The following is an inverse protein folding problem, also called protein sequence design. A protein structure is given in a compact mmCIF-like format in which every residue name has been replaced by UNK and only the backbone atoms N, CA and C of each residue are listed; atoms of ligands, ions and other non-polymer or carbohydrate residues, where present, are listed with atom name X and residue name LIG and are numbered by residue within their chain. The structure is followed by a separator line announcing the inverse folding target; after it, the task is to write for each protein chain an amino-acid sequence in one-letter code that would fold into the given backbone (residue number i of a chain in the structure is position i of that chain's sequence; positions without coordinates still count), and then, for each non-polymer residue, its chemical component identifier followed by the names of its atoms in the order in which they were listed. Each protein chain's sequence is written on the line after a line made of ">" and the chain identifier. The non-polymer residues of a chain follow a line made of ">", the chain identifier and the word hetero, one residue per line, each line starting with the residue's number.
data_IF_146634667954
#
_entry.id   IF_146634667954
#
_cell.length_a   1.000
_cell.length_b   1.000
_cell.length_c   1.000
_cell.angle_alpha   90.00
_cell.angle_beta   90.00
_cell.angle_gamma   90.00
#
_symmetry.space_group_name_H-M   'P 1'
#
loop_
_entity.id
_entity.type
_entity.pdbx_description
1 polymer ?
#
# COMPACT_ATOMS: atom_id res chain seq x y z
N UNK A 1 25.62 24.50 -39.65
CA UNK A 1 24.72 25.13 -38.59
C UNK A 1 23.71 24.75 -38.60
N UNK A 2 22.46 24.50 -39.77
CA UNK A 2 21.32 23.69 -39.71
C UNK A 2 21.32 22.12 -38.50
N UNK A 3 22.14 21.68 -38.90
CA UNK A 3 22.57 20.14 -38.07
C UNK A 3 22.95 20.69 -36.46
N UNK A 4 23.64 21.72 -35.84
CA UNK A 4 23.97 22.05 -34.34
C UNK A 4 21.90 22.36 -34.14
N UNK A 5 21.26 22.65 -35.14
CA UNK A 5 20.25 23.41 -34.49
C UNK A 5 19.21 22.08 -34.46
N UNK A 6 19.54 21.41 -35.86
CA UNK A 6 18.42 19.80 -35.38
C UNK A 6 18.69 19.11 -34.10
N UNK A 7 20.30 18.71 -33.74
CA UNK A 7 21.04 18.04 -32.49
C UNK A 7 20.46 18.77 -31.61
N UNK A 8 20.02 20.18 -31.19
CA UNK A 8 19.54 20.31 -29.93
C UNK A 8 18.13 20.51 -29.84
N UNK A 9 17.50 20.35 -31.23
CA UNK A 9 15.82 20.37 -31.51
C UNK A 9 15.47 18.65 -31.09
N UNK A 10 16.18 17.83 -31.32
CA UNK A 10 16.35 16.24 -30.60
C UNK A 10 16.68 15.97 -29.79
N UNK A 11 17.43 16.43 -29.20
CA UNK A 11 18.07 16.47 -27.60
C UNK A 11 16.77 16.81 -26.54
N UNK A 12 16.25 17.90 -26.96
CA UNK A 12 15.13 18.80 -26.27
C UNK A 12 13.91 17.85 -25.83
N UNK A 13 13.98 17.74 -26.95
CA UNK A 13 12.47 16.70 -27.54
C UNK A 13 12.43 14.72 -26.48
N UNK A 14 14.03 14.53 -26.63
CA UNK A 14 14.01 13.66 -25.89
C UNK A 14 14.35 13.86 -24.81
N UNK A 15 14.74 14.73 -24.00
CA UNK A 15 14.48 15.11 -22.53
C UNK A 15 12.83 15.73 -22.16
N UNK A 16 12.40 16.37 -23.01
CA UNK A 16 10.76 16.76 -22.47
C UNK A 16 9.70 15.20 -22.85
N UNK A 17 10.20 14.33 -23.50
CA UNK A 17 9.43 12.58 -23.88
C UNK A 17 9.68 11.97 -22.15
N UNK A 18 11.20 12.28 -21.81
CA UNK A 18 11.65 11.73 -20.38
C UNK A 18 10.93 12.19 -19.06
N UNK A 19 11.02 13.46 -19.28
CA UNK A 19 9.74 13.94 -18.69
C UNK A 19 8.48 13.84 -18.46
N UNK A 20 8.41 13.51 -19.70
CA UNK A 20 6.75 13.40 -19.41
C UNK A 20 6.59 11.64 -19.20
N UNK A 21 7.21 11.09 -19.67
CA UNK A 21 6.70 9.27 -18.89
C UNK A 21 7.43 9.56 -17.47
N UNK A 22 8.33 10.35 -16.98
CA UNK A 22 8.61 10.11 -15.60
C UNK A 22 7.17 10.72 -14.48
N UNK A 23 6.50 11.63 -15.44
CA UNK A 23 5.33 12.26 -14.55
C UNK A 23 5.19 12.97 -13.26
N UNK A 24 4.19 13.91 -13.12
CA UNK A 24 4.62 14.64 -11.41
C UNK A 24 5.11 13.86 -10.39
N UNK A 25 5.36 12.31 -10.10
CA UNK A 25 5.57 11.34 -9.24
C UNK A 25 7.39 11.36 -8.54
N UNK A 26 8.37 11.86 -9.60
CA UNK A 26 9.73 12.26 -9.07
C UNK A 26 10.33 13.61 -8.31
N UNK A 27 9.06 14.58 -8.16
CA UNK A 27 9.10 15.46 -7.19
C UNK A 27 9.42 15.12 -5.79
N UNK A 28 8.47 13.60 -5.42
CA UNK A 28 8.85 13.45 -4.32
C UNK A 28 9.73 12.17 -3.80
N UNK A 29 10.20 11.80 -5.06
CA UNK A 29 11.77 11.12 -4.74
C UNK A 29 13.31 11.99 -4.09
N UNK A 30 12.91 13.22 -5.14
CA UNK A 30 14.44 14.32 -4.85
C UNK A 30 14.18 14.96 -4.04
N UNK A 31 12.96 14.69 -3.27
CA UNK A 31 12.36 15.00 -1.67
C UNK A 31 13.45 14.03 -0.49
N UNK A 32 13.25 12.91 -0.76
CA UNK A 32 13.91 11.59 0.18
C UNK A 32 15.20 11.47 0.12
N UNK A 33 15.76 11.36 -1.21
CA UNK A 33 17.27 11.38 -1.42
C UNK A 33 18.28 12.50 -1.02
N UNK A 34 17.36 13.95 -0.58
CA UNK A 34 17.93 15.07 -0.20
C UNK A 34 18.07 14.83 1.22
N UNK A 35 17.54 14.65 1.98
CA UNK A 35 17.14 14.02 3.77
C UNK A 35 17.88 13.13 4.17
N UNK A 36 18.80 11.93 2.94
CA UNK A 36 19.74 11.07 3.60
C UNK A 36 20.75 11.83 3.79
N UNK A 37 21.21 13.04 3.32
CA UNK A 37 22.96 13.03 3.44
C UNK A 37 23.05 14.19 4.80
N UNK A 38 22.19 14.07 6.03
CA UNK A 38 23.14 14.52 7.20
C UNK A 38 22.20 13.58 8.39
N UNK A 39 23.16 12.19 8.27
CA UNK A 39 23.12 11.62 9.76
C UNK A 39 24.72 11.33 10.48
N UNK A 40 24.80 12.08 11.60
CA UNK A 40 25.51 11.47 12.46
C UNK A 40 25.36 10.79 13.10
N UNK A 41 25.98 9.63 13.24
CA UNK A 41 26.45 9.21 14.80
C UNK A 41 25.34 9.00 15.67
N UNK A 42 25.13 7.45 16.44
CA UNK A 42 24.18 6.78 16.83
C UNK A 42 24.26 7.39 18.50
N UNK A 43 23.45 7.45 19.06
CA UNK A 43 23.11 7.75 20.38
C UNK A 43 21.86 6.64 20.79
N UNK A 44 22.69 5.88 21.89
CA UNK A 44 22.06 4.09 22.55
C UNK A 44 20.81 4.53 23.46
N UNK A 45 19.69 5.69 23.04
CA UNK A 45 18.81 5.56 24.31
C UNK A 45 17.49 6.51 23.11
N UNK A 46 17.10 5.81 22.33
CA UNK A 46 15.72 5.85 22.01
C UNK A 46 14.46 4.99 22.47
N UNK A 47 13.74 5.05 23.58
CA UNK A 47 12.72 4.90 24.01
C UNK A 47 11.58 4.69 22.65
N UNK A 48 11.22 3.43 22.46
CA UNK A 48 10.11 3.23 21.49
C UNK A 48 9.28 4.22 20.90
N UNK A 49 10.03 4.06 19.62
CA UNK A 49 8.90 5.73 18.69
C UNK A 49 7.54 5.34 18.30
N UNK A 50 6.37 6.41 19.07
CA UNK A 50 5.49 6.17 18.78
C UNK A 50 5.35 6.98 17.48
N UNK A 51 4.14 6.99 16.50
CA UNK A 51 3.87 7.88 15.89
C UNK A 51 4.78 7.64 14.13
N UNK A 52 4.51 6.64 13.42
CA UNK A 52 4.75 6.80 12.14
C UNK A 52 3.85 7.70 11.36
N UNK A 53 4.06 9.09 10.99
CA UNK A 53 2.92 10.92 11.06
C UNK A 53 2.77 9.89 9.57
N UNK A 54 1.94 9.26 9.20
CA UNK A 54 1.18 9.37 7.77
C UNK A 54 -0.23 10.48 7.93
N UNK A 55 -0.26 10.31 6.20
CA UNK A 55 -0.36 11.78 5.80
C UNK A 55 -1.97 12.14 6.82
N UNK A 56 -2.03 13.31 7.11
CA UNK A 56 -3.07 14.24 8.11
C UNK A 56 -4.39 14.25 6.64
N UNK A 57 -5.02 13.60 7.04
CA UNK A 57 -6.18 13.31 6.19
C UNK A 57 -7.57 12.23 6.36
N UNK A 58 -6.67 11.30 6.86
CA UNK A 58 -7.44 9.72 6.61
C UNK A 58 -7.74 9.08 7.95
N UNK A 59 -8.78 9.05 8.17
CA UNK A 59 -9.41 8.39 9.30
C UNK A 59 -8.77 7.25 9.56
N UNK A 60 -8.61 7.54 11.44
CA UNK A 60 -7.86 6.21 12.12
C UNK A 60 -8.15 4.88 12.08
N UNK A 61 -9.45 4.54 12.06
CA UNK A 61 -9.69 3.64 10.96
C UNK A 61 -9.80 3.25 10.24
N UNK A 62 -9.62 3.51 9.19
CA UNK A 62 -9.55 3.21 7.70
C UNK A 62 -7.73 2.89 7.51
N UNK A 63 -7.21 3.52 8.18
CA UNK A 63 -5.70 3.36 8.62
C UNK A 63 -5.21 1.89 8.94
N UNK A 64 -6.03 1.78 9.94
CA UNK A 64 -5.96 0.33 10.64
C UNK A 64 -6.32 -0.31 9.26
N UNK A 65 -7.15 -0.55 8.43
CA UNK A 65 -7.51 -1.58 7.76
C UNK A 65 -6.19 -1.36 6.46
N UNK A 66 -5.57 -0.79 5.97
CA UNK A 66 -4.91 -0.47 5.54
C UNK A 66 -3.70 -0.61 5.43
N UNK A 67 -2.96 -0.82 7.02
CA UNK A 67 -2.03 -1.55 7.79
C UNK A 67 -2.17 -2.84 7.65
N UNK A 68 -3.24 -3.63 8.06
CA UNK A 68 -3.47 -4.64 8.39
C UNK A 68 -3.25 -5.21 6.86
N UNK A 69 -3.90 -4.75 5.89
CA UNK A 69 -4.14 -5.25 4.32
C UNK A 69 -2.73 -5.20 4.18
N UNK A 70 -1.47 -4.36 4.24
CA UNK A 70 -0.61 -4.05 4.18
C UNK A 70 0.21 -5.14 4.28
N UNK A 71 0.28 -5.33 5.96
CA UNK A 71 0.59 -6.76 6.57
C UNK A 71 0.45 -7.93 6.01
N UNK A 72 -0.60 -8.37 5.84
CA UNK A 72 -1.28 -9.35 4.82
C UNK A 72 -0.43 -9.54 3.79
N UNK A 73 -0.75 -8.66 2.66
CA UNK A 73 -0.58 -8.29 1.52
C UNK A 73 1.24 -8.93 1.44
N UNK A 74 1.78 -7.97 2.15
CA UNK A 74 3.51 -8.56 2.23
C UNK A 74 3.76 -9.75 2.47
N UNK A 75 2.93 -10.49 3.50
CA UNK A 75 2.93 -12.02 3.64
C UNK A 75 3.14 -12.65 2.91
N UNK A 76 1.54 -12.12 2.17
CA UNK A 76 1.01 -13.19 1.05
C UNK A 76 2.43 -13.33 -0.25
N UNK A 77 2.80 -11.99 -0.44
CA UNK A 77 3.87 -12.13 -1.65
C UNK A 77 5.01 -12.77 -0.91
N UNK A 78 5.73 -12.67 0.36
CA UNK A 78 6.54 -13.46 0.38
C UNK A 78 6.76 -15.01 0.97
N UNK A 79 5.03 -15.22 0.51
CA UNK A 79 4.71 -17.19 0.25
C UNK A 79 4.56 -17.30 -0.94
N UNK A 80 4.94 -16.46 -1.87
CA UNK A 80 4.53 -16.80 -3.13
C UNK A 80 3.30 -16.44 -3.80
N UNK A 81 2.14 -16.18 -2.87
CA UNK A 81 0.62 -15.77 -3.49
C UNK A 81 0.67 -14.25 -3.66
N UNK A 82 1.18 -13.80 -4.86
CA UNK A 82 1.63 -12.34 -5.34
C UNK A 82 0.39 -12.17 -6.00
N UNK A 83 -0.57 -12.86 -6.58
CA UNK A 83 -1.55 -12.39 -7.27
C UNK A 83 -2.74 -11.83 -6.49
N UNK A 84 -2.72 -12.69 -5.14
CA UNK A 84 -3.87 -12.30 -3.88
C UNK A 84 -2.96 -11.26 -3.29
N UNK A 85 -1.96 -10.87 -2.96
CA UNK A 85 -1.45 -9.56 -2.66
C UNK A 85 -1.73 -8.39 -3.40
N UNK A 86 -1.61 -8.19 -4.54
CA UNK A 86 -1.87 -7.23 -5.86
C UNK A 86 -2.98 -7.11 -6.08
N UNK A 87 -3.95 -7.95 -5.95
CA UNK A 87 -5.92 -8.00 -5.35
C UNK A 87 -6.25 -6.67 -4.18
N UNK A 88 -5.18 -7.73 -3.52
CA UNK A 88 -5.12 -6.79 -1.72
C UNK A 88 -4.81 -5.31 -1.73
N UNK A 89 -3.50 -4.91 -2.24
CA UNK A 89 -3.28 -3.74 -2.73
C UNK A 89 -4.19 -2.29 -3.38
N UNK A 90 -4.75 -3.65 -4.69
CA UNK A 90 -5.42 -3.02 -5.35
C UNK A 90 -6.89 -2.52 -4.84
N UNK A 91 -7.23 -3.38 -3.94
CA UNK A 91 -8.30 -2.77 -3.07
C UNK A 91 -7.79 -1.63 -2.15
N UNK A 92 -7.20 -1.80 -1.65
CA UNK A 92 -6.71 -0.90 -0.68
C UNK A 92 -5.67 0.67 -1.14
N UNK A 93 -5.81 0.44 -2.16
CA UNK A 93 -5.53 1.47 -3.75
C UNK A 93 -7.32 2.33 -3.94
N UNK A 94 -8.08 1.69 -3.92
CA UNK A 94 -9.47 2.15 -4.00
C UNK A 94 -10.29 2.61 -2.91
N UNK A 95 -9.29 2.39 -1.39
CA UNK A 95 -10.08 3.17 -0.13
C UNK A 95 -10.01 4.51 -0.63
N UNK A 96 -8.99 5.33 -0.82
CA UNK A 96 -8.51 6.76 -0.99
C UNK A 96 -9.27 7.25 -1.84
N UNK A 97 -10.20 6.55 -3.20
CA UNK A 97 -10.82 7.27 -3.45
C UNK A 97 -12.50 7.15 -3.15
N UNK A 98 -12.82 6.03 -3.12
CA UNK A 98 -14.03 5.81 -2.87
C UNK A 98 -13.91 4.44 -1.73
N UNK A 99 -13.94 4.52 -0.14
CA UNK A 99 -13.96 3.53 0.59
C UNK A 99 -14.71 2.98 0.90
N UNK A 100 -15.95 3.04 0.78
CA UNK A 100 -17.11 1.68 0.79
C UNK A 100 -16.51 0.88 -0.58
N UNK A 101 -16.41 1.34 -1.95
CA UNK A 101 -15.72 0.21 -2.80
C UNK A 101 -14.41 -0.30 -2.65
N UNK A 102 -13.35 0.04 -2.08
CA UNK A 102 -12.63 -0.32 -1.55
C UNK A 102 -12.77 -1.30 -0.40
N UNK A 103 -13.57 -1.21 0.67
CA UNK A 103 -13.89 -1.96 1.76
C UNK A 103 -14.48 -3.17 1.23
N UNK A 104 -15.55 -3.18 0.20
CA UNK A 104 -15.61 -4.42 -0.19
C UNK A 104 -15.20 -5.33 -1.44
N UNK A 105 -13.98 -4.70 -2.11
CA UNK A 105 -13.18 -5.48 -2.68
C UNK A 105 -12.08 -6.31 -1.86
N UNK A 106 -11.44 -5.61 -0.18
CA UNK A 106 -11.21 -6.02 0.03
C UNK A 106 -12.30 -7.16 0.85
N UNK A 107 -13.12 -7.30 1.40
CA UNK A 107 -14.19 -8.63 1.64
C UNK A 107 -14.17 -9.73 0.49
N UNK A 108 -14.12 -9.39 -0.90
CA UNK A 108 -14.07 -10.34 -1.77
C UNK A 108 -12.31 -10.73 -1.97
N UNK A 109 -11.65 -10.48 -1.47
CA UNK A 109 -10.44 -10.66 -0.99
C UNK A 109 -10.27 -11.81 0.18
N UNK A 110 -10.78 -11.27 0.64
CA UNK A 110 -10.80 -11.98 2.10
C UNK A 110 -11.79 -13.58 2.39
N UNK A 111 -12.74 -13.45 1.40
CA UNK A 111 -13.33 -14.92 1.13
C UNK A 111 -12.43 -15.75 -0.26
N UNK A 112 -11.53 -15.10 -0.85
CA UNK A 112 -11.23 -16.10 -1.37
C UNK A 112 -9.55 -16.72 -0.76
N UNK A 113 -9.58 -15.94 0.65
CA UNK A 113 -8.20 -16.21 1.49
C UNK A 113 -9.22 -17.37 1.93
N UNK A 114 -9.81 -17.51 2.09
CA UNK A 114 -10.84 -18.56 2.68
C UNK A 114 -10.43 -19.78 2.69
N UNK A 115 -10.19 -19.85 0.97
CA UNK A 115 -10.17 -21.36 -0.11
C UNK A 115 -8.44 -21.31 -0.05
N UNK A 116 -7.29 -20.61 0.53
CA UNK A 116 -6.09 -21.10 0.66
C UNK A 116 -5.89 -21.92 1.69
N UNK A 117 -5.60 -22.94 1.30
CA UNK A 117 -4.82 -23.82 1.98
C UNK A 117 -3.31 -23.66 1.75
N UNK A 118 -2.33 -23.59 3.34
CA UNK A 118 -0.86 -23.83 3.21
C UNK A 118 -0.39 -25.32 3.96
N UNK A 119 0.63 -26.13 2.90
CA UNK A 119 1.20 -27.17 3.65
C UNK A 119 1.58 -26.73 5.31
N UNK A 120 2.54 -25.77 5.60
CA UNK A 120 3.17 -26.24 6.85
C UNK A 120 2.08 -25.35 7.85
N UNK A 121 1.53 -26.13 8.27
CA UNK A 121 0.80 -25.51 9.79
C UNK A 121 0.90 -24.27 10.39
N UNK A 122 2.49 -23.98 10.88
CA UNK A 122 2.78 -22.94 11.34
C UNK A 122 2.45 -21.48 10.56
N UNK A 123 2.62 -21.45 8.83
CA UNK A 123 2.48 -20.48 8.38
C UNK A 123 0.62 -20.24 7.75
N UNK A 124 -0.16 -21.47 7.70
CA UNK A 124 -1.29 -22.06 7.95
C UNK A 124 -1.92 -21.28 9.30
N UNK A 125 -1.55 -21.00 10.54
CA UNK A 125 -2.04 -20.40 11.48
C UNK A 125 -1.36 -18.78 11.53
N UNK A 126 0.16 -18.51 10.89
CA UNK A 126 0.13 -17.11 10.70
C UNK A 126 -0.95 -16.72 9.43
N UNK A 127 -1.15 -17.10 8.59
CA UNK A 127 -2.25 -16.87 7.64
C UNK A 127 -3.81 -16.06 8.34
N UNK A 128 -4.08 -17.36 9.20
CA UNK A 128 -5.28 -17.36 9.96
C UNK A 128 -5.11 -15.93 10.49
N UNK A 129 -4.32 -15.87 11.69
CA UNK A 129 -4.07 -14.22 12.26
C UNK A 129 -4.38 -13.27 11.51
N UNK A 130 -3.58 -13.33 10.32
CA UNK A 130 -3.26 -11.43 9.53
C UNK A 130 -4.78 -11.88 9.17
N UNK A 131 -5.78 -12.73 8.46
CA UNK A 131 -6.73 -12.19 7.89
C UNK A 131 -7.79 -12.21 8.75
N UNK A 132 -7.50 -12.43 9.94
CA UNK A 132 -8.39 -12.43 11.38
C UNK A 132 -7.89 -10.74 11.58
N UNK A 133 -7.38 -10.20 11.87
CA UNK A 133 -6.56 -8.94 12.10
C UNK A 133 -7.28 -8.05 10.79
N UNK A 134 -7.37 -8.89 9.46
CA UNK A 134 -7.76 -7.76 8.54
C UNK A 134 -9.29 -7.48 8.44
N UNK A 135 -9.96 -8.83 9.14
CA UNK A 135 -11.06 -8.95 9.05
C UNK A 135 -11.83 -8.05 10.02
N UNK A 136 -11.21 -8.05 11.28
CA UNK A 136 -12.04 -7.24 11.94
C UNK A 136 -11.99 -6.09 11.90
N UNK A 137 -10.36 -5.24 11.08
CA UNK A 137 -10.32 -4.07 10.62
C UNK A 137 -11.42 -3.74 9.66
N UNK A 138 -11.32 -4.29 9.05
CA UNK A 138 -12.89 -4.18 8.11
C UNK A 138 -14.22 -4.13 8.57
N UNK A 139 -14.52 -4.82 9.27
CA UNK A 139 -15.15 -5.47 9.89
C UNK A 139 -16.22 -3.74 11.11
N UNK A 140 -15.19 -3.27 11.37
CA UNK A 140 -14.86 -2.08 12.55
C UNK A 140 -15.18 -0.72 11.69
N UNK A 141 -14.58 -0.81 10.72
CA UNK A 141 -15.06 0.37 9.51
C UNK A 141 -16.31 0.36 8.63
N UNK A 142 -16.73 -0.99 7.86
CA UNK A 142 -18.14 -1.43 7.85
C UNK A 142 -19.13 -0.64 8.89
N UNK A 143 -19.26 -0.79 9.90
CA UNK A 143 -20.18 -0.70 10.95
C UNK A 143 -19.87 0.64 10.98
N UNK A 144 -18.84 1.58 11.37
CA UNK A 144 -19.03 3.30 11.19
C UNK A 144 -19.32 3.56 10.25
N UNK A 145 -19.05 2.89 8.83
CA UNK A 145 -19.90 3.45 7.69
C UNK A 145 -21.29 3.40 7.43
N UNK A 146 -22.19 2.42 8.40
CA UNK A 146 -23.30 2.00 8.38
C UNK A 146 -23.64 0.91 7.05
N UNK A 147 -22.53 0.74 6.46
CA UNK A 147 -23.25 0.17 5.63
C UNK A 147 -23.18 -0.85 5.68
N UNK A 148 -24.95 -1.82 5.46
CA UNK A 148 -25.00 -3.17 5.95
C UNK A 148 -24.35 -3.94 6.30
N UNK A 149 -23.99 -5.20 7.28
CA UNK A 149 -23.47 -5.55 7.47
C UNK A 149 -23.35 -7.28 6.78
N UNK A 150 -22.69 -7.28 6.18
CA UNK A 150 -22.60 -9.24 6.05
C UNK A 150 -23.69 -9.91 6.20
N UNK A 151 -24.31 -10.51 5.32
CA UNK A 151 -25.13 -11.75 5.51
C UNK A 151 -24.41 -12.86 6.29
N UNK A 152 -24.40 -13.00 7.26
CA UNK A 152 -23.70 -13.71 7.87
C UNK A 152 -24.14 -15.16 7.26
N UNK A 153 -23.26 -16.31 7.08
CA UNK A 153 -23.18 -17.54 6.61
C UNK A 153 -23.89 -18.47 7.72
#
# INVERSE_FOLDING_TARGET
>A
MLEVVVAVIVGLLMVAGILIMLGPSTGKLIKRVRSMRGARVPSVFQPAQPREVAPPGLNPKTQRVLVAAARLGNWLRAHGHEEVARELRSAAGRITGNEPAGLYAMQTVLRRLRSLSLDDRGSQERLKALTSELRIAVQDRFEHLELLPFLRP
#
